data_IF_536660172060
#
_entry.id   IF_536660172060
#
_cell.length_a   1.000
_cell.length_b   1.000
_cell.length_c   1.000
_cell.angle_alpha   90.00
_cell.angle_beta   90.00
_cell.angle_gamma   90.00
#
_symmetry.space_group_name_H-M   'P 1'
#
loop_
_entity.id
_entity.type
_entity.pdbx_description
1 polymer ?
#
# COMPACT_ATOMS: atom_id res chain seq x y z
N UNK A 1 35.54 4.88 -27.77
CA UNK A 1 34.96 4.88 -25.98
C UNK A 1 33.28 5.45 -26.57
N UNK A 2 32.46 4.45 -26.70
CA UNK A 2 31.03 4.72 -26.35
C UNK A 2 30.75 5.71 -24.78
N UNK A 3 30.26 6.74 -25.24
CA UNK A 3 29.64 7.61 -23.57
C UNK A 3 28.38 7.03 -23.46
N UNK A 4 28.23 6.29 -22.37
CA UNK A 4 26.98 4.93 -21.60
C UNK A 4 25.89 6.32 -21.32
N UNK A 5 25.29 6.75 -22.16
CA UNK A 5 24.25 7.54 -21.80
C UNK A 5 23.06 7.55 -20.48
N UNK A 6 23.05 8.24 -19.55
CA UNK A 6 22.25 8.20 -18.34
C UNK A 6 21.00 8.02 -18.63
N UNK A 7 20.52 7.10 -19.20
CA UNK A 7 19.34 7.01 -18.99
C UNK A 7 18.48 7.40 -17.49
N UNK A 8 18.26 8.69 -17.70
CA UNK A 8 17.32 9.12 -17.33
C UNK A 8 15.78 8.18 -16.70
N UNK A 9 16.30 7.84 -15.10
CA UNK A 9 15.07 6.92 -14.78
C UNK A 9 13.98 7.11 -15.22
N UNK A 10 13.46 6.86 -16.04
CA UNK A 10 11.71 6.53 -16.16
C UNK A 10 11.50 6.77 -14.22
N UNK A 11 10.57 7.40 -13.27
CA UNK A 11 10.69 7.35 -11.83
C UNK A 11 10.39 6.60 -11.59
N UNK A 12 10.72 5.61 -10.59
CA UNK A 12 10.18 4.79 -10.20
C UNK A 12 8.58 4.71 -8.79
N UNK A 13 7.63 4.64 -9.82
CA UNK A 13 6.69 4.79 -9.43
C UNK A 13 5.52 4.13 -8.68
N UNK A 14 6.47 3.47 -8.13
CA UNK A 14 6.08 2.74 -6.43
C UNK A 14 7.26 3.56 -5.69
N UNK A 15 7.61 3.95 -5.89
CA UNK A 15 7.83 4.65 -4.80
C UNK A 15 7.62 6.13 -4.86
N UNK A 16 7.02 6.69 -5.91
CA UNK A 16 6.53 7.79 -6.12
C UNK A 16 4.99 7.96 -5.28
N UNK A 17 4.32 6.32 -5.80
CA UNK A 17 3.03 6.52 -5.24
C UNK A 17 3.37 5.82 -3.65
N UNK A 18 4.33 5.19 -2.70
CA UNK A 18 4.39 4.86 -1.65
C UNK A 18 4.26 6.67 -0.83
N UNK A 19 5.07 7.40 -1.44
CA UNK A 19 5.82 8.78 -0.71
C UNK A 19 4.52 9.57 -0.81
N UNK A 20 3.45 9.26 -1.71
CA UNK A 20 1.76 10.17 -1.67
C UNK A 20 0.60 9.02 -0.95
N UNK A 21 1.12 7.33 -0.63
CA UNK A 21 -0.17 6.96 0.41
C UNK A 21 0.42 7.19 1.50
N UNK A 22 1.72 6.91 1.83
CA UNK A 22 2.32 6.32 2.98
C UNK A 22 1.98 7.34 4.43
N UNK A 23 2.11 8.58 4.01
CA UNK A 23 1.79 9.58 5.15
C UNK A 23 0.14 9.20 5.31
N UNK A 24 -0.34 9.42 4.43
CA UNK A 24 -2.00 9.33 4.35
C UNK A 24 -2.69 8.22 5.07
N UNK A 25 -1.85 6.78 4.75
CA UNK A 25 -2.06 6.23 6.09
C UNK A 25 -1.76 5.77 7.03
N UNK A 26 -0.32 6.40 7.26
CA UNK A 26 -0.20 6.88 9.16
C UNK A 26 -1.34 7.65 9.36
N UNK A 27 -1.31 8.70 8.90
CA UNK A 27 -2.27 9.35 9.83
C UNK A 27 -4.02 9.13 9.57
N UNK A 28 -4.53 8.75 8.57
CA UNK A 28 -5.41 7.84 8.52
C UNK A 28 -5.73 6.45 9.35
N UNK A 29 -5.03 6.11 9.11
CA UNK A 29 -5.07 4.59 10.41
C UNK A 29 -4.21 4.49 11.40
N UNK A 30 -3.68 5.34 11.37
CA UNK A 30 -2.42 5.55 13.01
C UNK A 30 -1.54 4.44 12.70
N UNK A 31 -1.02 4.28 11.32
CA UNK A 31 0.24 3.56 11.60
C UNK A 31 1.04 4.37 11.57
N UNK A 32 2.43 3.14 11.84
CA UNK A 32 4.43 3.55 11.84
C UNK A 32 4.53 3.60 10.38
N UNK A 33 5.59 3.92 10.14
CA UNK A 33 6.22 4.02 8.58
C UNK A 33 6.56 2.19 8.49
N UNK A 34 7.02 1.84 9.55
CA UNK A 34 6.93 0.15 9.15
C UNK A 34 6.01 -0.08 9.04
N UNK A 35 5.10 -0.08 9.16
CA UNK A 35 3.43 -0.47 9.15
C UNK A 35 2.79 -0.53 7.95
N UNK A 36 3.33 0.72 7.72
CA UNK A 36 2.43 2.00 6.08
C UNK A 36 3.41 0.84 5.40
N UNK A 37 4.51 0.77 5.39
CA UNK A 37 5.64 0.18 4.39
C UNK A 37 5.19 -1.61 4.05
N UNK A 38 4.60 -2.17 5.01
CA UNK A 38 4.32 -3.60 5.42
C UNK A 38 3.09 -3.90 4.52
N UNK A 39 2.27 -2.67 4.57
CA UNK A 39 0.78 -2.82 3.48
C UNK A 39 1.06 -2.42 2.25
N UNK A 40 1.87 -1.63 1.87
CA UNK A 40 2.45 -0.91 0.57
C UNK A 40 3.23 -2.02 0.25
N UNK A 41 3.65 -2.81 0.61
CA UNK A 41 4.79 -4.07 0.05
C UNK A 41 3.86 -5.18 -0.24
N UNK A 42 2.81 -5.25 0.45
CA UNK A 42 2.07 -6.64 0.14
C UNK A 42 1.45 -5.78 -0.70
N UNK A 43 0.94 -4.62 -1.25
CA UNK A 43 0.25 -4.48 -2.25
C UNK A 43 1.17 -4.36 -3.33
N UNK A 44 2.45 -3.76 -3.30
CA UNK A 44 3.64 -3.62 -4.21
C UNK A 44 3.65 -5.05 -4.92
N UNK A 45 3.72 -6.15 -4.17
CA UNK A 45 3.53 -7.80 -4.72
C UNK A 45 2.62 -7.96 -5.50
N UNK A 46 1.31 -7.37 -5.16
CA UNK A 46 0.24 -7.95 -5.69
C UNK A 46 0.00 -7.76 -7.23
N UNK A 47 0.09 -6.24 -6.98
CA UNK A 47 -0.25 -5.01 -8.52
C UNK A 47 1.13 -5.09 -9.26
N UNK A 48 2.83 -5.61 -8.88
CA UNK A 48 3.68 -5.76 -9.71
C UNK A 48 4.16 -4.04 -9.43
N UNK A 49 4.01 -3.94 -8.51
CA UNK A 49 4.64 -2.07 -8.42
C UNK A 49 3.60 -1.43 -8.91
N UNK A 50 2.50 -1.30 -8.55
CA UNK A 50 1.38 -0.48 -8.93
C UNK A 50 1.11 -0.33 -10.22
N UNK A 51 1.80 -1.42 -10.94
CA UNK A 51 1.79 -0.93 -12.70
C UNK A 51 0.65 -2.36 -13.25
N UNK A 52 -0.11 -2.66 -12.76
CA UNK A 52 -1.73 -3.24 -12.49
C UNK A 52 -2.74 -2.83 -11.70
N UNK A 53 -2.65 -1.44 -11.37
CA UNK A 53 -3.68 -0.96 -10.61
C UNK A 53 -4.93 -0.94 -11.30
N UNK A 54 -4.94 -0.65 -12.69
CA UNK A 54 -6.00 -0.80 -13.75
C UNK A 54 -6.23 -1.77 -14.41
N UNK A 55 -6.30 -2.96 -14.22
CA UNK A 55 -6.95 -4.44 -14.83
C UNK A 55 -8.31 -3.97 -15.52
N UNK A 56 -7.59 -3.35 -16.62
CA UNK A 56 -8.85 -3.17 -17.95
C UNK A 56 -9.38 -4.95 -18.33
N UNK A 57 -8.95 -6.03 -18.01
CA UNK A 57 -9.32 -6.68 -18.37
C UNK A 57 -9.28 -8.13 -17.59
N UNK A 58 -10.07 -8.98 -16.65
CA UNK A 58 -10.12 -10.21 -16.15
C UNK A 58 -9.30 -10.78 -16.36
N UNK A 59 -8.46 -11.37 -15.55
CA UNK A 59 -7.51 -13.16 -15.77
C UNK A 59 -8.65 -14.56 -16.11
N UNK A 60 -10.25 -14.10 -15.42
CA UNK A 60 -10.91 -14.93 -16.15
C UNK A 60 -11.94 -14.39 -16.59
N UNK A 61 -12.60 -15.01 -18.13
CA UNK A 61 -13.31 -14.37 -18.85
C UNK A 61 -14.66 -14.60 -18.27
N UNK A 62 -14.90 -13.60 -17.80
CA UNK A 62 -16.45 -13.88 -17.34
C UNK A 62 -16.37 -13.43 -15.53
N UNK A 63 -15.11 -13.08 -14.82
CA UNK A 63 -14.86 -12.51 -13.50
C UNK A 63 -14.74 -11.07 -13.93
N UNK A 64 -14.41 -10.31 -12.59
CA UNK A 64 -14.14 -8.86 -12.61
C UNK A 64 -12.62 -8.59 -12.06
N UNK A 65 -11.99 -8.23 -12.80
CA UNK A 65 -10.10 -8.31 -12.40
C UNK A 65 -10.48 -7.74 -10.87
N UNK A 66 -8.58 -7.37 -10.60
CA UNK A 66 -8.54 -7.49 -9.02
C UNK A 66 -8.17 -5.63 -9.56
N UNK A 67 -8.70 -4.47 -8.70
CA UNK A 67 -9.47 -3.01 -8.91
C UNK A 67 -8.65 -2.38 -8.01
N UNK A 68 -8.05 -1.69 -8.27
CA UNK A 68 -7.39 -0.42 -6.89
C UNK A 68 -6.48 -1.11 -6.59
N UNK A 69 -6.04 -0.46 -5.70
CA UNK A 69 -4.29 -0.52 -4.54
C UNK A 69 -4.93 -1.82 -3.57
N UNK A 70 -6.13 -2.64 -3.58
CA UNK A 70 -6.05 -3.98 -2.86
C UNK A 70 -6.67 -5.13 -3.64
N UNK A 71 -6.59 -4.83 -5.29
CA UNK A 71 -7.01 -5.68 -5.86
C UNK A 71 -8.18 -6.15 -5.94
N UNK A 72 -8.94 -5.90 -5.15
CA UNK A 72 -10.59 -6.17 -4.55
C UNK A 72 -11.37 -7.08 -6.04
N UNK A 73 -11.21 -8.72 -5.37
CA UNK A 73 -12.22 -9.56 -6.92
C UNK A 73 -13.77 -9.75 -5.93
N UNK A 74 -14.28 -10.87 -6.31
CA UNK A 74 -15.15 -11.17 -5.34
C UNK A 74 -16.50 -10.52 -4.90
N UNK A 75 -16.75 -10.61 -3.12
CA UNK A 75 -17.44 -10.25 -2.67
C UNK A 75 -16.75 -8.82 -2.27
N UNK A 76 -15.60 -9.16 -2.38
CA UNK A 76 -15.14 -7.12 -1.71
C UNK A 76 -15.03 -6.15 -3.17
N UNK A 77 -15.13 -7.22 -3.92
CA UNK A 77 -15.23 -6.12 -5.41
C UNK A 77 -17.10 -5.27 -4.77
N UNK A 78 -17.81 -6.33 -5.16
CA UNK A 78 -19.31 -5.64 -5.03
C UNK A 78 -19.19 -4.83 -3.49
N UNK A 79 -19.02 -5.23 -2.21
CA UNK A 79 -18.75 -4.28 -1.47
C UNK A 79 -17.97 -2.61 -1.36
N UNK A 80 -17.14 -2.71 -2.09
CA UNK A 80 -16.53 -1.48 -2.69
C UNK A 80 -16.91 -0.72 -3.61
N UNK A 81 -18.20 -1.49 -4.89
CA UNK A 81 -18.77 -1.02 -5.58
C UNK A 81 -20.02 -0.29 -5.43
N UNK A 82 -20.56 -1.28 -3.85
CA UNK A 82 -21.63 -0.44 -3.24
C UNK A 82 -21.52 0.67 -2.30
N UNK A 83 -20.27 0.33 -1.58
CA UNK A 83 -19.58 1.93 -1.36
C UNK A 83 -19.86 3.07 -1.55
N UNK A 84 -19.09 3.10 -3.26
CA UNK A 84 -18.98 4.24 -3.83
C UNK A 84 -20.64 4.47 -4.49
N UNK A 85 -21.11 3.90 -4.39
CA UNK A 85 -22.61 4.28 -5.33
C UNK A 85 -23.13 5.03 -4.09
N UNK A 86 -23.60 4.55 -3.01
CA UNK A 86 -23.94 5.15 -1.42
C UNK A 86 -23.35 6.58 -1.50
N UNK A 87 -22.02 6.72 -1.18
CA UNK A 87 -21.26 7.92 -1.30
C UNK A 87 -21.42 9.05 -2.92
N UNK A 88 -22.42 8.88 -3.87
CA UNK A 88 -21.91 9.01 -5.04
C UNK A 88 -20.22 9.23 -5.60
N UNK A 89 -19.74 8.27 -5.53
CA UNK A 89 -18.24 8.21 -5.86
C UNK A 89 -17.95 7.27 -6.91
N UNK A 90 -17.00 7.98 -8.12
CA UNK A 90 -16.66 6.90 -8.94
C UNK A 90 -15.83 5.64 -8.51
N UNK A 91 -15.83 4.63 -8.76
CA UNK A 91 -15.46 3.50 -8.00
C UNK A 91 -14.21 3.08 -9.15
N UNK A 92 -14.05 4.11 -10.01
CA UNK A 92 -12.93 4.30 -11.12
C UNK A 92 -12.23 4.98 -10.32
N UNK A 93 -12.26 6.00 -9.50
CA UNK A 93 -11.45 6.95 -9.18
C UNK A 93 -9.98 6.61 -7.94
N UNK A 94 -9.21 6.38 -7.98
CA UNK A 94 -8.10 6.08 -7.07
C UNK A 94 -8.64 6.49 -5.20
N UNK A 95 -9.01 8.12 -5.48
CA UNK A 95 -9.50 8.44 -4.16
C UNK A 95 -10.38 7.99 -3.49
N UNK A 96 -11.34 7.28 -4.48
CA UNK A 96 -12.23 6.36 -3.69
C UNK A 96 -12.16 5.06 -3.56
N UNK A 97 -11.29 4.86 -4.10
CA UNK A 97 -10.20 3.38 -3.49
C UNK A 97 -9.58 3.53 -2.37
N UNK A 98 -8.72 4.32 -2.09
CA UNK A 98 -7.92 5.06 -0.98
C UNK A 98 -9.24 4.89 0.39
N UNK A 99 -10.25 5.44 -0.16
CA UNK A 99 -11.41 5.54 1.30
C UNK A 99 -11.73 4.55 1.66
N UNK A 100 -12.48 3.82 0.11
CA UNK A 100 -12.44 2.05 0.51
C UNK A 100 -11.70 1.23 1.14
N UNK A 101 -10.25 1.42 0.89
CA UNK A 101 -9.26 0.36 1.65
C UNK A 101 -9.53 1.42 3.19
N UNK A 102 -9.56 2.33 3.50
CA UNK A 102 -9.45 3.07 4.87
C UNK A 102 -10.86 2.42 5.90
N UNK A 103 -11.94 2.94 4.99
CA UNK A 103 -13.40 2.03 5.73
C UNK A 103 -13.27 0.58 5.79
N UNK A 104 -12.50 -0.65 4.64
CA UNK A 104 -12.57 -1.60 5.30
C UNK A 104 -11.84 -1.99 5.86
N UNK A 105 -10.53 -1.21 6.63
CA UNK A 105 -9.56 -1.60 7.74
C UNK A 105 -9.89 -1.56 9.31
N UNK A 106 -10.59 0.00 8.28
CA UNK A 106 -11.39 0.34 10.89
C UNK A 106 -13.05 -0.74 10.68
N UNK A 107 -13.80 -1.23 9.26
CA UNK A 107 -14.59 -1.92 9.50
C UNK A 107 -14.61 -3.46 9.58
N UNK A 108 -14.82 -4.24 8.64
CA UNK A 108 -14.75 -5.71 8.06
C UNK A 108 -13.44 -6.08 8.61
N UNK A 109 -12.48 -5.38 8.26
CA UNK A 109 -10.74 -5.96 8.73
C UNK A 109 -10.36 -5.18 9.31
N UNK A 110 -11.08 -4.43 10.49
CA UNK A 110 -10.73 -4.17 11.73
C UNK A 110 -9.67 -5.39 12.29
N UNK A 111 -9.73 -6.41 12.79
CA UNK A 111 -9.15 -7.19 13.60
C UNK A 111 -7.58 -7.56 12.71
N UNK A 112 -7.39 -7.21 11.52
CA UNK A 112 -6.31 -7.03 10.38
C UNK A 112 -5.04 -5.62 11.16
N UNK A 113 -6.24 -3.99 10.79
CA UNK A 113 -5.62 -3.56 11.28
C UNK A 113 -5.17 -3.74 12.92
N UNK A 114 -5.88 -4.01 14.28
CA UNK A 114 -5.24 -3.99 15.29
C UNK A 114 -3.87 -4.99 15.00
N UNK A 115 -3.95 -5.90 14.27
CA UNK A 115 -2.86 -6.65 14.27
C UNK A 115 -1.86 -6.20 13.48
N UNK A 116 -1.66 -5.35 12.36
CA UNK A 116 -0.86 -4.32 11.37
C UNK A 116 -0.47 -3.52 13.03
N UNK A 117 -1.25 -2.84 13.52
CA UNK A 117 -0.73 -1.60 14.70
C UNK A 117 0.32 -2.26 15.55
N UNK A 118 -0.52 -3.78 16.26
CA UNK A 118 0.49 -4.37 17.36
C UNK A 118 1.94 -4.74 16.61
N UNK A 119 1.76 -4.78 15.11
CA UNK A 119 3.62 -5.18 14.85
C UNK A 119 4.68 -3.96 15.09
N UNK A 120 5.89 -4.47 15.22
CA UNK A 120 6.89 -3.84 15.63
C UNK A 120 8.14 -3.77 14.93
N UNK A 121 8.14 -4.98 13.61
CA UNK A 121 9.18 -5.10 12.57
C UNK A 121 8.40 -4.61 11.64
N UNK A 122 8.93 -4.29 10.26
CA UNK A 122 8.94 -4.44 9.09
C UNK A 122 8.16 -5.69 8.57
N UNK A 123 9.18 -6.97 9.26
CA UNK A 123 8.95 -8.36 8.86
C UNK A 123 7.10 -8.45 9.19
N UNK A 124 7.19 -8.45 10.64
CA UNK A 124 5.43 -8.87 11.21
C UNK A 124 4.95 -7.88 10.13
N UNK A 125 4.73 -6.53 9.98
CA UNK A 125 4.19 -5.90 9.32
C UNK A 125 3.45 -6.23 8.05
N UNK A 126 4.75 -6.49 6.80
CA UNK A 126 4.65 -7.60 6.11
C UNK A 126 3.94 -9.04 6.14
N UNK A 127 4.35 -9.13 6.94
CA UNK A 127 3.46 -11.12 7.08
C UNK A 127 2.05 -10.64 8.01
N UNK A 128 1.75 -10.14 8.66
CA UNK A 128 0.24 -9.69 8.94
C UNK A 128 -0.81 -9.24 8.16
N UNK A 129 0.15 -8.16 7.31
CA UNK A 129 -0.89 -8.17 5.89
C UNK A 129 -0.91 -8.92 5.29
N UNK A 130 0.06 -9.71 4.57
CA UNK A 130 -0.40 -10.95 3.85
C UNK A 130 -1.51 -11.81 4.25
N UNK A 131 -1.01 -12.44 5.67
CA UNK A 131 -1.67 -13.49 6.12
C UNK A 131 -3.27 -13.18 6.79
N UNK A 132 -3.56 -11.60 7.19
CA UNK A 132 -5.02 -11.06 8.03
C UNK A 132 -5.72 -10.35 6.70
N UNK A 133 -4.83 -9.58 5.59
CA UNK A 133 -5.62 -8.46 4.87
C UNK A 133 -5.83 -8.92 3.64
N UNK A 134 -4.59 -9.92 3.20
CA UNK A 134 -4.57 -10.14 1.52
C UNK A 134 -5.63 -11.64 1.18
N UNK A 135 -4.97 -12.85 2.38
CA UNK A 135 -4.84 -14.15 2.31
C UNK A 135 -4.94 -14.64 1.22
N UNK A 136 -3.59 -14.38 0.46
CA UNK A 136 -3.33 -15.17 -0.76
C UNK A 136 -3.36 -16.53 -0.87
N UNK A 137 -3.95 -17.28 -1.63
CA UNK A 137 -3.68 -18.32 -1.99
C UNK A 137 -2.39 -19.02 -2.29
N UNK A 138 -0.82 -18.08 -2.56
CA UNK A 138 0.10 -18.10 -2.34
C UNK A 138 0.78 -16.89 -1.92
N UNK A 139 1.49 -17.45 -0.52
CA UNK A 139 1.79 -16.36 0.38
C UNK A 139 3.14 -16.00 -0.45
N UNK A 140 4.23 -16.31 -0.84
CA UNK A 140 5.30 -15.40 -1.53
C UNK A 140 6.24 -14.08 -0.39
N UNK A 141 6.06 -14.86 0.94
CA UNK A 141 6.47 -13.63 2.07
C UNK A 141 8.09 -13.20 1.72
N UNK A 142 8.78 -13.54 1.14
CA UNK A 142 10.06 -12.96 0.50
C UNK A 142 10.16 -12.37 -0.45
N UNK A 143 9.07 -12.59 -1.25
CA UNK A 143 9.37 -10.98 -2.41
C UNK A 143 8.27 -10.10 -1.87
N UNK A 144 7.39 -10.07 -1.24
CA UNK A 144 6.80 -9.17 -0.19
C UNK A 144 7.20 -8.21 0.17
N UNK A 145 8.93 -8.95 1.11
CA UNK A 145 9.58 -8.21 2.10
C UNK A 145 10.24 -7.16 1.09
N UNK A 146 10.86 -7.45 -0.04
CA UNK A 146 11.26 -7.02 -0.77
C UNK A 146 10.76 -5.41 -1.23
N UNK A 147 9.72 -5.71 -1.37
CA UNK A 147 8.98 -4.45 -1.79
C UNK A 147 8.41 -3.62 -0.44
N UNK A 148 8.16 -4.42 0.73
CA UNK A 148 8.40 -3.83 2.16
C UNK A 148 9.42 -3.23 2.25
N UNK A 149 10.78 -3.53 2.30
CA UNK A 149 12.03 -2.82 1.94
C UNK A 149 12.01 -0.96 0.87
N UNK A 150 11.82 -1.36 -0.11
CA UNK A 150 11.40 -0.11 -1.19
C UNK A 150 10.40 0.50 -0.52
N UNK A 151 9.27 0.11 -0.28
CA UNK A 151 8.43 1.20 0.53
C UNK A 151 8.89 2.04 1.66
N UNK A 152 9.09 1.24 2.59
CA UNK A 152 10.33 2.02 3.76
C UNK A 152 11.24 2.75 2.87
N UNK A 153 11.80 2.43 2.28
CA UNK A 153 13.22 3.52 1.75
C UNK A 153 12.30 4.64 0.96
N UNK A 154 11.25 4.50 0.33
CA UNK A 154 10.18 5.72 -0.47
C UNK A 154 9.59 6.63 0.44
N UNK A 155 9.41 5.86 1.92
CA UNK A 155 8.82 6.76 3.02
C UNK A 155 9.87 7.82 3.90
N UNK A 156 10.87 7.09 3.96
CA UNK A 156 11.86 7.67 5.08
C UNK A 156 12.93 8.85 3.85
N UNK A 157 12.76 8.49 2.46
CA UNK A 157 13.25 9.67 1.78
C UNK A 157 12.21 10.68 1.24
N UNK A 158 10.90 10.65 1.63
CA UNK A 158 9.53 11.55 1.49
C UNK A 158 9.70 12.46 2.62
N UNK A 159 9.81 11.59 3.84
CA UNK A 159 9.93 12.71 5.30
C UNK A 159 11.33 13.48 5.13
N UNK A 160 12.37 13.55 4.48
CA UNK A 160 13.78 14.39 4.50
C UNK A 160 14.60 13.58 5.96
N UNK A 161 15.24 14.42 6.19
CA UNK A 161 16.29 13.65 7.21
C UNK A 161 15.33 14.88 8.63
N UNK A 162 15.33 13.87 9.93
CA UNK A 162 15.13 14.62 11.30
C UNK A 162 15.89 15.08 11.25
N UNK A 163 15.86 16.43 11.32
CA UNK A 163 16.74 17.79 12.24
C UNK A 163 17.01 17.36 13.12
N UNK A 164 18.63 17.21 14.09
CA UNK A 164 19.43 16.73 15.12
C UNK A 164 18.27 17.45 15.97
N UNK A 165 17.13 17.03 16.92
CA UNK A 165 16.59 18.33 18.42
C UNK A 165 17.93 18.62 18.69
N UNK A 166 17.65 20.42 18.53
CA UNK A 166 18.62 21.19 19.69
C UNK A 166 18.42 20.35 21.32
N UNK A 167 19.03 19.98 21.66
CA UNK A 167 19.73 19.48 22.90
C UNK A 167 19.17 21.32 23.70
N UNK A 168 18.01 21.34 24.71
CA UNK A 168 17.58 22.33 25.63
C UNK A 168 19.40 23.15 26.37
N UNK A 169 19.66 24.25 25.88
CA UNK A 169 20.35 24.92 26.55
C UNK A 169 19.74 24.98 27.70
N UNK A 170 20.89 24.61 29.24
CA UNK A 170 20.25 24.37 30.35
C UNK A 170 20.78 26.19 30.71
N UNK A 171 20.28 26.89 31.35
CA UNK A 171 21.15 27.78 31.88
C UNK A 171 20.08 27.79 33.42
#
# INVERSE_FOLDING_TARGET
MPTTGTARAAGDVFAAECARLGPRLMRDLGLTDLQAAGLLGNVGHESGGFRQLQEVAPAVAGSRGGWGLAQWTGPRRVAMEAWCRVRGLDPADPEAGYGYLCAELRGTEAAALEALRAAASLEAATAVVCRRFERPGIVALPSRLVWARRALSALRAAAGPVAPGKLPSRR
#
